data_IF_958850361270
#
_entry.id   IF_958850361270
#
_cell.length_a   1.000
_cell.length_b   1.000
_cell.length_c   1.000
_cell.angle_alpha   90.00
_cell.angle_beta   90.00
_cell.angle_gamma   90.00
#
_symmetry.space_group_name_H-M   'P 1'
#
loop_
_entity.id
_entity.type
_entity.pdbx_description
1 polymer ?
#
# COMPACT_ATOMS: atom_id res chain seq x y z
N UNK A 1 58.67 8.30 -9.51
CA UNK A 1 57.17 9.23 -8.89
C UNK A 1 56.11 8.51 -8.59
N UNK A 2 56.24 7.73 -7.08
CA UNK A 2 55.20 6.51 -7.15
C UNK A 2 54.10 7.82 -6.19
N UNK A 3 53.04 7.95 -6.57
CA UNK A 3 51.80 8.32 -6.22
C UNK A 3 51.37 7.73 -4.90
N UNK A 4 50.58 8.04 -3.70
CA UNK A 4 50.31 7.21 -2.69
C UNK A 4 49.26 7.23 -3.13
N UNK A 5 48.93 5.82 -2.32
CA UNK A 5 47.46 5.51 -1.99
C UNK A 5 46.97 6.12 -1.74
N UNK A 6 45.37 6.01 -2.12
CA UNK A 6 44.31 7.26 -1.40
C UNK A 6 43.94 7.35 -0.16
N UNK A 7 43.55 8.14 0.35
CA UNK A 7 43.56 8.42 1.52
C UNK A 7 42.26 7.40 2.41
N UNK A 8 42.79 6.58 3.43
CA UNK A 8 41.64 6.23 4.58
C UNK A 8 40.43 7.35 4.65
N UNK A 9 39.45 6.64 4.77
CA UNK A 9 38.51 7.91 5.38
C UNK A 9 38.83 8.00 6.69
N UNK A 10 38.50 9.33 7.53
CA UNK A 10 39.02 9.64 8.41
C UNK A 10 37.78 8.96 9.25
N UNK A 11 38.18 8.23 10.81
CA UNK A 11 37.28 8.05 11.66
C UNK A 11 36.00 8.65 11.57
N UNK A 12 35.39 10.57 11.44
CA UNK A 12 34.64 11.13 12.04
C UNK A 12 33.57 11.02 10.40
N UNK A 13 34.15 10.26 8.97
CA UNK A 13 32.86 10.27 8.31
C UNK A 13 32.61 9.36 8.88
N UNK A 14 33.35 8.05 9.15
CA UNK A 14 32.35 6.83 8.88
C UNK A 14 31.07 6.62 10.26
N UNK A 15 31.51 7.44 11.26
CA UNK A 15 30.42 7.53 12.27
C UNK A 15 29.41 8.63 12.39
N UNK A 16 29.30 9.37 10.94
CA UNK A 16 28.62 10.49 11.07
C UNK A 16 27.70 9.47 10.00
N UNK A 17 28.00 8.71 8.49
CA UNK A 17 27.38 7.75 7.90
C UNK A 17 26.42 6.92 8.64
N UNK A 18 26.87 6.51 9.55
CA UNK A 18 26.12 5.80 10.90
C UNK A 18 24.98 6.06 11.42
N UNK A 19 24.79 6.80 11.68
CA UNK A 19 24.59 7.83 12.58
C UNK A 19 23.42 8.17 11.85
N UNK A 20 23.46 8.96 10.34
CA UNK A 20 22.43 8.88 9.19
C UNK A 20 21.77 8.08 9.02
N UNK A 21 22.38 6.79 9.01
CA UNK A 21 21.91 5.56 8.82
C UNK A 21 20.18 4.83 9.62
N UNK A 22 20.89 5.10 11.03
CA UNK A 22 20.30 4.60 12.08
C UNK A 22 19.00 5.51 12.55
N UNK A 23 19.07 7.08 12.28
CA UNK A 23 17.97 7.75 11.94
C UNK A 23 17.36 7.52 10.86
N UNK A 24 17.70 7.11 9.60
CA UNK A 24 16.94 7.17 8.76
C UNK A 24 15.82 5.47 8.79
N UNK A 25 16.59 4.45 9.40
CA UNK A 25 15.88 3.44 10.07
C UNK A 25 14.71 3.66 10.55
N UNK A 26 15.11 4.29 11.89
CA UNK A 26 14.32 4.58 13.31
C UNK A 26 12.87 5.21 12.57
N UNK A 27 13.31 6.37 11.79
CA UNK A 27 12.02 7.74 10.89
C UNK A 27 11.16 6.67 10.10
N UNK A 28 11.39 5.65 9.16
CA UNK A 28 10.86 4.59 8.39
C UNK A 28 10.11 3.14 9.13
N UNK A 29 10.63 3.67 10.19
CA UNK A 29 10.07 2.19 11.30
C UNK A 29 8.99 2.91 11.92
N UNK A 30 8.82 4.22 12.34
CA UNK A 30 7.90 5.40 12.86
C UNK A 30 7.07 5.97 11.97
N UNK A 31 7.28 5.74 11.02
CA UNK A 31 6.04 6.11 9.73
C UNK A 31 5.37 4.97 9.54
N UNK A 32 6.33 3.95 9.64
CA UNK A 32 5.24 2.96 9.36
C UNK A 32 4.27 2.26 10.65
N UNK A 33 4.99 2.36 11.67
CA UNK A 33 4.08 2.20 13.25
C UNK A 33 2.46 3.26 13.23
N UNK A 34 3.08 4.27 12.81
CA UNK A 34 2.13 5.81 12.53
C UNK A 34 1.15 5.04 11.71
N UNK A 35 1.27 5.04 10.40
CA UNK A 35 0.72 4.09 9.62
C UNK A 35 -0.31 3.19 9.96
N UNK A 36 0.35 2.07 10.66
CA UNK A 36 -0.20 0.96 10.64
C UNK A 36 -1.08 0.85 11.94
N UNK A 37 -1.41 2.36 12.62
CA UNK A 37 -2.31 2.41 14.09
C UNK A 37 -2.96 2.96 13.34
N UNK A 38 -2.49 3.95 12.74
CA UNK A 38 -4.36 4.92 11.80
C UNK A 38 -4.93 4.48 10.79
N UNK A 39 -4.30 3.14 10.16
CA UNK A 39 -5.56 2.64 9.35
C UNK A 39 -5.21 1.17 8.55
N UNK A 40 -5.66 0.35 10.04
CA UNK A 40 -5.48 -0.85 10.49
C UNK A 40 -6.49 -1.68 9.23
N UNK A 41 -6.38 -2.65 9.02
CA UNK A 41 -7.23 -3.26 7.88
C UNK A 41 -8.41 -3.82 8.42
N UNK A 42 -9.56 -3.22 7.83
CA UNK A 42 -11.10 -3.14 8.58
C UNK A 42 -11.82 -4.59 8.24
N UNK A 43 -11.09 -5.33 7.53
CA UNK A 43 -11.63 -6.60 6.89
C UNK A 43 -12.45 -6.36 5.35
N UNK A 44 -13.16 -7.06 5.74
CA UNK A 44 -14.46 -6.93 3.98
C UNK A 44 -15.55 -6.37 4.32
N UNK A 45 -15.65 -5.02 3.03
CA UNK A 45 -16.63 -3.91 3.44
C UNK A 45 -16.95 -3.28 2.14
N UNK A 46 -18.22 -2.81 2.02
CA UNK A 46 -18.86 -2.17 0.49
C UNK A 46 -18.00 -3.08 0.05
N UNK A 47 -17.49 -2.10 -1.42
CA UNK A 47 -17.48 -2.94 -2.21
C UNK A 47 -16.34 -3.75 -2.62
N UNK A 48 -15.73 -4.15 -1.15
CA UNK A 48 -14.59 -5.07 -1.18
C UNK A 48 -15.64 -6.46 -0.69
N UNK A 49 -16.85 -6.32 -0.81
CA UNK A 49 -17.69 -7.63 -1.05
C UNK A 49 -18.08 -8.17 -2.24
N UNK A 50 -17.83 -7.28 -2.89
CA UNK A 50 -18.90 -7.57 -4.53
C UNK A 50 -17.05 -8.10 -5.37
N UNK A 51 -16.20 -7.35 -4.77
CA UNK A 51 -15.16 -7.79 -5.76
C UNK A 51 -14.73 -9.17 -5.09
N UNK A 52 -15.01 -9.63 -3.93
CA UNK A 52 -14.67 -10.82 -3.03
C UNK A 52 -15.77 -11.85 -4.04
N UNK A 53 -16.85 -11.24 -4.11
CA UNK A 53 -18.30 -12.30 -4.81
C UNK A 53 -17.23 -12.34 -6.26
N UNK A 54 -17.27 -11.78 -6.95
CA UNK A 54 -16.18 -11.53 -8.65
C UNK A 54 -15.30 -12.73 -8.68
N UNK A 55 -14.47 -12.47 -7.23
CA UNK A 55 -13.58 -14.01 -7.16
C UNK A 55 -13.84 -14.86 -7.20
N UNK A 56 -15.13 -15.32 -6.31
CA UNK A 56 -14.87 -16.53 -6.31
C UNK A 56 -15.87 -17.02 -6.78
N UNK A 57 -16.55 -16.13 -7.79
CA UNK A 57 -17.20 -16.54 -9.36
C UNK A 57 -15.90 -17.21 -10.00
N UNK A 58 -15.09 -16.82 -10.16
CA UNK A 58 -14.03 -17.12 -10.87
C UNK A 58 -13.28 -18.55 -10.01
N UNK A 59 -13.59 -18.98 -8.91
CA UNK A 59 -12.35 -19.92 -8.45
C UNK A 59 -14.15 -20.90 -8.17
N UNK A 60 -14.86 -20.85 -7.87
CA UNK A 60 -16.66 -21.63 -7.57
C UNK A 60 -17.41 -21.15 -8.59
N UNK A 61 -17.44 -21.59 -9.63
CA UNK A 61 -18.83 -21.02 -10.55
C UNK A 61 -19.71 -21.67 -10.40
N UNK A 62 -19.65 -22.81 -10.25
CA UNK A 62 -21.21 -23.80 -10.21
C UNK A 62 -21.34 -23.65 -8.65
N UNK A 63 -21.57 -23.08 -7.63
CA UNK A 63 -21.87 -22.46 -6.52
C UNK A 63 -22.36 -20.53 -6.91
N UNK A 64 -21.65 -19.82 -7.47
CA UNK A 64 -21.94 -18.55 -7.82
C UNK A 64 -22.35 -18.14 -8.93
N UNK A 65 -22.76 -18.65 -9.94
CA UNK A 65 -23.23 -18.69 -11.26
C UNK A 65 -25.28 -18.85 -10.96
N UNK A 66 -25.63 -19.66 -9.60
CA UNK A 66 -27.27 -18.99 -9.31
C UNK A 66 -27.44 -18.25 -8.50
N UNK A 67 -26.44 -17.13 -8.50
CA UNK A 67 -26.72 -15.97 -7.65
C UNK A 67 -27.41 -15.14 -8.36
N UNK A 68 -28.40 -14.45 -8.51
CA UNK A 68 -29.13 -13.14 -9.71
C UNK A 68 -28.08 -12.25 -9.36
N UNK A 69 -27.51 -11.61 -8.88
CA UNK A 69 -26.47 -10.82 -8.88
C UNK A 69 -25.51 -10.96 -10.05
N UNK A 70 -24.71 -12.72 -9.99
CA UNK A 70 -24.06 -12.64 -11.41
C UNK A 70 -24.64 -13.06 -12.35
N UNK A 71 -25.81 -13.27 -12.45
CA UNK A 71 -26.50 -13.98 -13.39
C UNK A 71 -27.05 -12.23 -14.39
N UNK A 72 -27.58 -11.19 -13.69
CA UNK A 72 -28.02 -10.13 -14.28
C UNK A 72 -27.40 -9.22 -14.20
N UNK A 73 -26.68 -8.78 -12.95
CA UNK A 73 -26.21 -7.69 -12.71
C UNK A 73 -25.03 -7.39 -12.23
N UNK A 74 -23.66 -8.97 -12.22
CA UNK A 74 -22.54 -8.34 -12.42
C UNK A 74 -21.45 -7.65 -13.11
N UNK A 75 -20.88 -6.33 -12.97
CA UNK A 75 -19.70 -6.17 -13.60
C UNK A 75 -18.41 -7.18 -13.62
N UNK A 76 -18.35 -8.22 -13.54
CA UNK A 76 -17.39 -8.91 -13.48
C UNK A 76 -16.91 -9.16 -14.83
N UNK A 77 -17.91 -8.65 -16.68
CA UNK A 77 -17.31 -9.33 -17.74
C UNK A 77 -16.64 -8.02 -17.66
N UNK A 78 -16.86 -6.44 -17.45
CA UNK A 78 -15.94 -5.42 -17.51
C UNK A 78 -14.76 -4.96 -16.75
N UNK A 79 -14.71 -6.20 -15.95
CA UNK A 79 -13.38 -5.72 -14.74
C UNK A 79 -12.31 -6.90 -15.22
N UNK A 80 -11.09 -6.23 -15.08
CA UNK A 80 -9.86 -7.58 -15.04
C UNK A 80 -9.58 -7.90 -13.50
N UNK A 81 -9.71 -7.29 -12.98
CA UNK A 81 -9.71 -7.25 -11.10
C UNK A 81 -9.65 -8.93 -11.11
N UNK A 82 -10.91 -9.10 -11.02
CA UNK A 82 -11.44 -10.57 -10.46
C UNK A 82 -10.56 -11.83 -10.92
N UNK A 83 -10.26 -11.87 -12.19
CA UNK A 83 -9.33 -12.58 -12.64
C UNK A 83 -8.17 -13.03 -12.46
N UNK A 84 -7.45 -11.40 -12.54
CA UNK A 84 -6.31 -11.41 -11.83
C UNK A 84 -5.99 -11.84 -10.44
N UNK A 85 -6.67 -11.27 -9.56
CA UNK A 85 -6.82 -11.47 -8.32
C UNK A 85 -7.69 -12.88 -7.75
N UNK A 86 -8.16 -13.50 -8.49
CA UNK A 86 -8.25 -15.28 -8.24
C UNK A 86 -7.30 -16.42 -8.17
N UNK A 87 -5.99 -16.38 -8.85
CA UNK A 87 -4.63 -16.88 -8.46
C UNK A 87 -4.33 -16.48 -6.89
N UNK A 88 -3.99 -15.87 -6.89
CA UNK A 88 -3.88 -14.94 -5.34
C UNK A 88 -4.43 -15.83 -4.11
N UNK A 89 -6.05 -15.36 -4.38
CA UNK A 89 -6.49 -15.75 -3.71
C UNK A 89 -7.07 -17.26 -3.43
N UNK A 90 -6.68 -18.10 -4.87
CA UNK A 90 -6.37 -19.82 -4.70
C UNK A 90 -5.20 -20.16 -3.63
N UNK A 91 -3.90 -19.70 -4.19
CA UNK A 91 -2.69 -20.16 -3.23
C UNK A 91 -2.79 -19.31 -1.72
N UNK A 92 -3.47 -18.05 -1.35
CA UNK A 92 -3.27 -17.44 -0.09
C UNK A 92 -4.03 -17.82 1.02
N UNK A 93 -5.38 -18.25 0.41
CA UNK A 93 -6.34 -18.04 1.23
C UNK A 93 -7.21 -16.20 1.10
N UNK A 94 -8.51 -16.55 1.27
CA UNK A 94 -8.83 -15.11 1.16
C UNK A 94 -8.44 -14.06 1.84
N UNK A 95 -8.53 -14.04 3.29
CA UNK A 95 -8.39 -12.92 4.49
C UNK A 95 -6.62 -13.11 4.45
N UNK A 96 -6.16 -13.28 3.82
CA UNK A 96 -4.40 -13.49 3.97
C UNK A 96 -4.04 -12.34 2.52
N UNK A 97 -4.68 -12.78 1.20
CA UNK A 97 -4.25 -12.48 0.01
C UNK A 97 -4.70 -10.86 0.08
N UNK A 98 -6.12 -10.01 0.65
CA UNK A 98 -6.66 -9.20 1.11
C UNK A 98 -5.79 -8.27 2.07
N UNK A 99 -5.40 -8.82 3.14
CA UNK A 99 -4.28 -7.99 3.93
C UNK A 99 -3.25 -7.66 2.88
N UNK A 100 -2.48 -8.65 2.75
CA UNK A 100 -1.33 -8.72 1.42
C UNK A 100 -1.61 -7.26 0.38
N UNK A 101 -2.89 -7.49 -0.39
CA UNK A 101 -3.10 -6.66 -1.35
C UNK A 101 -3.20 -5.14 -0.85
N UNK A 102 -4.19 -4.95 0.53
CA UNK A 102 -4.42 -3.50 1.28
C UNK A 102 -2.52 -3.08 1.52
N UNK A 103 -2.36 -4.21 1.87
CA UNK A 103 -0.77 -3.77 2.90
C UNK A 103 0.50 -2.89 1.50
N UNK A 104 0.09 -3.93 0.20
CA UNK A 104 0.62 -3.43 -1.17
C UNK A 104 0.32 -1.89 -1.49
N UNK A 105 -0.88 -2.11 -1.70
CA UNK A 105 -1.44 -0.81 -1.62
C UNK A 105 -1.36 0.58 -0.92
N UNK A 106 -1.22 0.54 0.15
CA UNK A 106 -0.99 1.21 1.35
C UNK A 106 0.51 1.76 1.14
N UNK A 107 1.15 0.98 1.05
CA UNK A 107 2.69 0.90 0.89
C UNK A 107 2.91 1.60 -0.08
N UNK A 108 1.88 1.15 -1.86
CA UNK A 108 2.33 2.51 -2.93
C UNK A 108 1.97 3.91 -2.79
N UNK A 109 1.40 4.28 -1.75
CA UNK A 109 0.89 5.47 -1.33
C UNK A 109 2.01 6.23 -0.27
N UNK A 110 2.49 5.44 0.42
CA UNK A 110 3.77 6.23 1.03
C UNK A 110 5.08 6.34 0.30
N UNK A 111 5.46 4.78 -0.68
CA UNK A 111 6.50 5.05 -1.63
C UNK A 111 6.47 6.74 -2.35
N UNK A 112 5.07 6.15 -3.04
CA UNK A 112 4.86 7.53 -3.95
C UNK A 112 4.73 8.76 -3.19
N UNK A 113 4.08 8.83 -2.16
CA UNK A 113 4.02 10.15 -1.70
C UNK A 113 5.85 10.84 -1.41
N UNK A 114 6.82 9.57 -0.74
CA UNK A 114 7.86 9.91 -0.44
C UNK A 114 8.74 10.40 -1.88
N UNK A 115 8.68 10.05 -2.96
CA UNK A 115 8.95 10.03 -4.14
C UNK A 115 8.93 11.40 -4.55
N UNK A 116 7.78 12.08 -4.24
CA UNK A 116 7.32 13.13 -4.75
C UNK A 116 7.75 14.17 -3.85
N UNK A 117 7.93 14.33 -2.77
CA UNK A 117 8.39 15.19 -1.66
C UNK A 117 10.31 15.47 -2.28
N UNK A 118 10.68 14.16 -2.04
CA UNK A 118 12.27 14.37 -2.75
C UNK A 118 12.15 15.03 -3.85
N UNK A 119 11.25 14.47 -5.02
CA UNK A 119 11.43 15.18 -6.51
C UNK A 119 10.81 16.85 -6.65
N UNK A 120 10.36 17.62 -5.20
CA UNK A 120 10.65 18.75 -4.97
C UNK A 120 11.45 19.17 -4.26
N UNK A 121 12.81 18.53 -3.74
CA UNK A 121 13.72 19.05 -3.09
C UNK A 121 13.80 18.97 -1.50
N UNK A 122 12.68 18.71 -1.09
CA UNK A 122 12.60 18.48 0.38
C UNK A 122 13.74 17.61 0.73
N UNK A 123 14.31 17.94 2.27
CA UNK A 123 15.10 17.23 3.12
C UNK A 123 14.43 16.33 3.79
N UNK A 124 15.53 15.12 3.71
CA UNK A 124 14.87 13.90 4.85
C UNK A 124 13.96 14.35 5.56
N UNK A 125 14.01 14.87 6.82
CA UNK A 125 13.30 15.72 7.90
C UNK A 125 12.13 16.00 7.55
N UNK A 126 12.18 16.90 6.40
CA UNK A 126 10.80 17.81 5.97
C UNK A 126 10.11 15.98 4.78
N UNK A 127 10.48 15.44 4.10
CA UNK A 127 9.87 14.42 3.63
C UNK A 127 8.91 13.52 4.62
N UNK A 128 9.89 13.13 5.88
CA UNK A 128 9.97 12.13 6.88
C UNK A 128 8.26 13.00 7.88
N UNK A 129 8.22 14.32 7.76
CA UNK A 129 6.95 14.61 8.58
C UNK A 129 5.66 14.77 7.67
N UNK A 130 6.26 15.13 6.50
CA UNK A 130 5.16 15.20 5.16
C UNK A 130 4.47 13.77 4.63
N UNK A 131 5.08 12.32 4.98
CA UNK A 131 4.85 11.41 5.20
C UNK A 131 3.98 11.16 6.32
N UNK A 132 4.35 11.11 7.49
CA UNK A 132 3.46 10.92 8.75
C UNK A 132 2.90 11.90 8.51
N UNK A 133 2.26 13.09 8.11
CA UNK A 133 1.38 14.13 7.98
C UNK A 133 0.41 12.84 6.96
N UNK A 134 0.59 12.84 6.20
CA UNK A 134 -0.29 12.18 5.19
C UNK A 134 -0.69 10.69 5.81
N UNK A 135 -0.37 10.06 6.86
CA UNK A 135 -0.51 8.91 7.47
C UNK A 135 -1.43 9.17 8.49
N UNK A 136 -2.36 10.73 8.90
CA UNK A 136 -2.66 10.83 10.37
C UNK A 136 -4.08 11.82 9.47
N UNK A 137 -3.48 12.36 8.54
CA UNK A 137 -4.70 13.38 7.60
C UNK A 137 -5.90 12.15 7.15
N UNK A 138 -6.72 12.71 7.40
CA UNK A 138 -7.87 12.20 6.07
C UNK A 138 -8.03 12.69 4.83
N UNK A 139 -8.41 11.72 4.18
CA UNK A 139 -7.81 11.23 2.99
C UNK A 139 -9.15 10.82 2.09
N UNK A 140 -10.66 11.47 2.95
CA UNK A 140 -11.68 10.90 2.18
C UNK A 140 -12.03 12.16 1.39
N UNK A 141 -12.50 11.98 -0.01
CA UNK A 141 -12.60 13.02 -0.82
C UNK A 141 -14.15 12.57 -1.62
N UNK A 142 -15.05 13.22 -2.62
CA UNK A 142 -16.30 12.91 -3.07
C UNK A 142 -17.24 13.66 -2.44
N UNK A 143 -18.19 13.86 -2.81
CA UNK A 143 -19.70 13.92 -1.82
C UNK A 143 -20.27 12.94 -0.79
N UNK A 144 -20.21 13.32 -0.05
CA UNK A 144 -20.64 12.47 1.77
C UNK A 144 -19.25 12.00 1.92
N UNK A 145 -18.02 12.01 1.92
CA UNK A 145 -16.92 11.39 2.19
C UNK A 145 -16.50 10.21 1.50
N UNK A 146 -17.14 9.68 0.44
CA UNK A 146 -17.45 7.93 0.82
C UNK A 146 -15.97 7.62 0.03
N UNK A 147 -15.17 8.22 -0.73
CA UNK A 147 -13.76 7.50 -1.56
C UNK A 147 -12.54 8.33 -0.36
N UNK A 148 -11.98 7.27 -0.18
CA UNK A 148 -10.54 7.39 -0.31
C UNK A 148 -9.14 7.07 -0.50
N UNK A 149 -8.29 8.24 -0.75
CA UNK A 149 -7.07 8.13 -1.24
C UNK A 149 -6.16 6.56 -0.55
N UNK A 150 -6.71 5.98 0.56
CA UNK A 150 -5.93 4.71 0.89
C UNK A 150 -6.74 3.72 1.61
N UNK A 151 -7.75 3.13 0.83
CA UNK A 151 -8.29 2.12 1.19
C UNK A 151 -7.66 1.00 2.16
N UNK A 152 -8.89 0.78 3.14
CA UNK A 152 -8.31 -0.03 4.04
C UNK A 152 -9.18 -1.62 3.65
N UNK A 153 -9.58 -1.45 2.90
CA UNK A 153 -9.57 -3.14 2.36
C UNK A 153 -10.01 -2.84 1.00
N UNK A 154 -9.96 -4.36 -0.05
CA UNK A 154 -9.93 -4.56 -1.35
C UNK A 154 -10.89 -3.36 -1.83
N UNK A 155 -10.54 -2.91 -3.03
CA UNK A 155 -11.70 -2.35 -3.92
C UNK A 155 -10.66 -1.99 -5.26
N UNK A 156 -11.65 -2.00 -6.55
CA UNK A 156 -10.98 -1.98 -7.74
C UNK A 156 -10.13 -0.74 -7.59
N UNK A 157 -10.17 0.23 -6.99
CA UNK A 157 -9.29 1.69 -6.84
C UNK A 157 -7.98 1.41 -6.06
N UNK A 158 -7.59 0.22 -5.27
CA UNK A 158 -6.07 0.42 -5.02
C UNK A 158 -5.08 0.08 -6.32
N UNK A 159 -5.66 0.16 -7.56
CA UNK A 159 -4.96 -0.43 -8.58
C UNK A 159 -4.99 1.17 -9.18
#
# INVERSE_FOLDING_TARGET
MQSLPDTFPLPHQAQATDTRRTFAVFAVLLVLAVWLLARPYIGLRHDGELYLGQVLLHLRPEVMLHDIFFQFGSQDRYTIVAPLLAPLYRQFGMAESQIVLVGLGQLAVLVTALALLRHWGLDAISCTLGVAAICVMSHNYGGWNIFSFSERFVTGRIF
#
